data_IF_256395549523
#
_entry.id   IF_256395549523
#
_cell.length_a   1.000
_cell.length_b   1.000
_cell.length_c   1.000
_cell.angle_alpha   90.00
_cell.angle_beta   90.00
_cell.angle_gamma   90.00
#
_symmetry.space_group_name_H-M   'P 1'
#
loop_
_entity.id
_entity.type
_entity.pdbx_description
1 polymer ?
#
# COMPACT_ATOMS: atom_id res chain seq x y z
N UNK A 1 2.84 -37.11 38.28
CA UNK A 1 3.99 -36.60 38.15
C UNK A 1 5.23 -36.12 37.06
N UNK A 2 5.27 -37.57 36.13
CA UNK A 2 5.68 -37.35 34.93
C UNK A 2 5.17 -37.19 34.01
N UNK A 3 3.76 -37.06 34.05
CA UNK A 3 2.28 -36.29 33.28
C UNK A 3 2.77 -34.95 33.14
N UNK A 4 2.77 -34.47 34.63
CA UNK A 4 3.16 -32.91 34.74
C UNK A 4 4.06 -32.23 34.83
N UNK A 5 4.86 -33.01 34.36
CA UNK A 5 6.47 -32.50 33.51
C UNK A 5 6.20 -32.00 32.00
N UNK A 6 5.91 -33.54 31.74
CA UNK A 6 5.38 -33.30 30.46
C UNK A 6 4.46 -32.22 30.13
N UNK A 7 3.33 -32.17 30.70
CA UNK A 7 2.17 -31.10 30.35
C UNK A 7 3.24 -29.64 30.54
N UNK A 8 3.89 -29.38 31.36
CA UNK A 8 5.23 -28.54 31.65
C UNK A 8 5.67 -28.12 30.57
N UNK A 9 6.31 -29.07 30.22
CA UNK A 9 7.17 -28.76 28.69
C UNK A 9 6.55 -28.50 27.44
N UNK A 10 5.23 -29.38 27.16
CA UNK A 10 4.54 -29.03 26.33
C UNK A 10 4.20 -27.47 26.13
N UNK A 11 3.84 -27.31 27.50
CA UNK A 11 3.24 -25.35 27.23
C UNK A 11 4.05 -24.64 27.35
N UNK A 12 5.19 -24.83 27.64
CA UNK A 12 6.43 -24.14 27.71
C UNK A 12 6.89 -24.27 26.04
N UNK A 13 6.98 -25.58 25.58
CA UNK A 13 7.48 -25.18 23.88
C UNK A 13 6.53 -24.70 23.30
N UNK A 14 5.33 -25.08 23.39
CA UNK A 14 4.14 -23.87 22.61
C UNK A 14 4.14 -22.36 23.10
N UNK A 15 4.81 -21.80 24.02
CA UNK A 15 4.61 -20.59 24.30
C UNK A 15 5.91 -20.05 23.85
N UNK A 16 6.53 -20.52 23.90
CA UNK A 16 8.44 -20.07 22.75
C UNK A 16 7.76 -19.99 21.07
N UNK A 17 7.48 -21.01 20.55
CA UNK A 17 7.08 -21.41 19.28
C UNK A 17 6.01 -20.05 19.21
N UNK A 18 4.94 -19.77 20.07
CA UNK A 18 3.94 -18.55 20.06
C UNK A 18 4.85 -17.18 20.11
N UNK A 19 5.82 -17.30 20.87
CA UNK A 19 6.21 -15.76 20.90
C UNK A 19 7.36 -15.73 19.89
N UNK A 20 7.94 -16.63 18.79
CA UNK A 20 8.72 -16.62 18.28
C UNK A 20 8.17 -16.19 16.85
N UNK A 21 7.15 -16.76 16.73
CA UNK A 21 5.90 -16.27 15.67
C UNK A 21 5.31 -14.80 15.58
N UNK A 22 5.28 -14.76 16.74
CA UNK A 22 4.56 -13.21 17.18
C UNK A 22 5.65 -12.07 16.83
N UNK A 23 7.03 -12.57 17.58
CA UNK A 23 8.70 -11.69 17.23
C UNK A 23 8.72 -11.58 15.69
N UNK A 24 8.85 -12.48 14.80
CA UNK A 24 9.31 -12.70 13.41
C UNK A 24 8.01 -11.65 13.10
N UNK A 25 6.57 -11.79 13.44
CA UNK A 25 5.34 -11.31 12.36
C UNK A 25 5.80 -9.79 12.67
N UNK A 26 5.90 -8.80 13.96
CA UNK A 26 6.32 -8.19 14.44
C UNK A 26 7.27 -7.59 13.38
N UNK A 27 8.51 -7.86 13.47
CA UNK A 27 9.60 -7.71 12.49
C UNK A 27 9.00 -7.53 11.04
N UNK A 28 8.31 -8.52 10.39
CA UNK A 28 7.92 -7.76 9.28
C UNK A 28 6.99 -6.51 9.25
N UNK A 29 5.87 -6.38 10.20
CA UNK A 29 5.15 -5.67 10.43
C UNK A 29 5.76 -4.00 10.34
N UNK A 30 6.90 -4.20 11.10
CA UNK A 30 8.11 -2.95 11.26
C UNK A 30 8.73 -2.48 10.01
N UNK A 31 9.27 -3.94 9.25
CA UNK A 31 9.77 -3.55 8.14
C UNK A 31 8.61 -2.96 6.98
N UNK A 32 7.14 -3.17 6.86
CA UNK A 32 6.25 -2.82 6.07
C UNK A 32 6.01 -1.40 6.56
N UNK A 33 5.79 -1.05 7.88
CA UNK A 33 5.82 0.23 8.08
C UNK A 33 7.07 1.21 7.91
N UNK A 34 7.84 0.83 7.44
CA UNK A 34 9.10 1.81 6.93
C UNK A 34 8.62 1.69 5.11
N UNK A 35 8.40 0.75 4.64
CA UNK A 35 8.31 0.84 3.34
C UNK A 35 6.92 1.66 2.80
N UNK A 36 5.88 1.51 3.43
CA UNK A 36 4.70 1.99 3.44
C UNK A 36 4.74 3.63 3.64
N UNK A 37 5.72 4.38 4.45
CA UNK A 37 5.82 5.45 5.04
C UNK A 37 6.65 6.17 4.21
N UNK A 38 7.36 5.43 3.01
CA UNK A 38 8.65 5.74 2.05
C UNK A 38 7.27 5.68 1.21
N UNK A 39 6.79 4.83 0.33
CA UNK A 39 5.64 5.12 -0.38
C UNK A 39 5.02 6.17 -0.52
N UNK A 40 4.68 6.68 0.26
CA UNK A 40 3.20 7.68 0.63
C UNK A 40 4.06 8.57 0.72
N UNK A 41 5.67 8.90 1.03
CA UNK A 41 6.10 10.15 0.64
C UNK A 41 6.75 10.47 -0.53
N UNK A 42 6.67 9.15 -1.84
CA UNK A 42 7.18 9.21 -2.89
C UNK A 42 6.56 8.67 -3.80
N UNK A 43 5.20 8.34 -3.59
CA UNK A 43 4.65 7.50 -4.44
C UNK A 43 4.21 8.39 -6.12
N UNK A 44 4.64 9.89 -5.68
CA UNK A 44 4.53 10.66 -7.46
C UNK A 44 6.03 10.85 -7.80
N UNK A 45 6.99 9.52 -7.55
CA UNK A 45 8.26 9.54 -8.32
C UNK A 45 7.92 7.81 -8.54
N UNK A 46 8.88 7.89 -9.79
CA UNK A 46 9.47 6.34 -10.63
C UNK A 46 9.43 5.59 -9.64
N UNK A 47 8.91 4.63 -8.40
CA UNK A 47 9.35 3.93 -7.28
C UNK A 47 9.34 2.81 -7.85
N UNK A 48 10.47 1.85 -8.32
CA UNK A 48 9.55 0.47 -8.58
C UNK A 48 10.18 -0.12 -7.45
N UNK A 49 9.43 -1.52 -7.45
CA UNK A 49 9.54 -2.85 -5.68
C UNK A 49 11.14 -2.79 -5.82
N UNK A 50 11.69 -3.05 -7.02
CA UNK A 50 13.32 -3.01 -6.78
C UNK A 50 14.13 -2.05 -6.07
N UNK A 51 13.55 -0.86 -6.65
CA UNK A 51 14.19 0.32 -5.87
C UNK A 51 13.83 0.28 -4.84
N UNK A 52 12.41 0.03 -3.92
CA UNK A 52 12.18 0.16 -2.22
C UNK A 52 12.82 -1.13 -1.68
N UNK A 53 12.98 -2.38 -2.39
CA UNK A 53 13.53 -3.50 -1.90
C UNK A 53 14.95 -3.26 -1.35
N UNK A 54 15.55 -2.44 -2.25
CA UNK A 54 17.59 -2.32 -2.52
C UNK A 54 17.24 -1.20 -0.75
N UNK A 55 16.34 -0.80 -1.12
CA UNK A 55 16.47 1.10 -0.38
C UNK A 55 16.81 0.17 1.40
N UNK A 56 15.53 -0.59 1.52
CA UNK A 56 15.43 -1.29 2.87
C UNK A 56 16.39 -2.20 2.88
N UNK A 57 16.97 -2.80 2.12
CA UNK A 57 18.04 -4.00 2.51
C UNK A 57 17.30 -5.32 1.99
N UNK A 58 16.24 -5.62 1.34
CA UNK A 58 15.87 -6.69 1.05
C UNK A 58 15.62 -7.38 -0.59
N UNK A 59 15.38 -8.49 -0.30
CA UNK A 59 15.47 -8.79 -2.09
C UNK A 59 13.63 -8.57 -2.30
N UNK A 60 13.91 -8.04 -3.83
CA UNK A 60 12.52 -8.20 -4.49
C UNK A 60 11.39 -8.83 -4.49
N UNK A 61 11.79 -10.47 -4.27
CA UNK A 61 11.00 -11.27 -3.74
C UNK A 61 10.74 -11.28 -2.56
N UNK A 62 11.62 -11.23 -1.43
CA UNK A 62 10.87 -11.00 -0.08
C UNK A 62 10.31 -9.94 -0.04
N UNK A 63 9.92 -9.24 -0.78
CA UNK A 63 9.16 -7.67 -0.21
C UNK A 63 8.33 -7.53 -0.91
N UNK A 64 8.45 -8.54 -2.23
CA UNK A 64 6.87 -8.68 -3.05
C UNK A 64 5.86 -9.87 -2.05
N UNK A 65 6.21 -10.70 -1.20
CA UNK A 65 5.81 -11.80 -0.60
C UNK A 65 4.83 -11.10 0.63
N UNK A 66 6.12 -10.42 1.52
CA UNK A 66 5.52 -9.84 2.50
C UNK A 66 4.35 -9.07 2.71
N UNK A 67 4.94 -7.94 1.56
CA UNK A 67 3.85 -7.24 1.06
C UNK A 67 2.33 -7.62 0.82
N UNK A 68 2.31 -8.77 -0.08
CA UNK A 68 1.01 -9.36 -0.56
C UNK A 68 0.19 -9.78 0.70
N UNK A 69 1.30 -10.64 1.87
CA UNK A 69 0.69 -11.46 3.18
C UNK A 69 0.38 -10.70 3.97
N UNK A 70 0.79 -9.22 3.72
CA UNK A 70 0.15 -8.45 5.28
C UNK A 70 -0.69 -7.30 4.93
N UNK A 71 -0.34 -6.81 3.62
CA UNK A 71 -0.99 -5.92 3.08
C UNK A 71 -2.51 -6.15 2.38
N UNK A 72 -2.06 -7.12 1.62
CA UNK A 72 -3.17 -7.70 1.00
C UNK A 72 -3.55 -7.41 0.00
N UNK A 73 -2.62 -6.63 -0.97
CA UNK A 73 -3.12 -6.21 -1.96
C UNK A 73 -0.94 -6.32 -2.76
N UNK A 74 -1.36 -6.23 -3.95
CA UNK A 74 0.63 -5.83 -4.36
C UNK A 74 1.22 -5.13 -4.34
N UNK A 75 2.23 -4.49 -4.67
CA UNK A 75 2.95 -3.47 -4.22
C UNK A 75 2.49 -2.85 -5.53
N UNK A 76 2.22 -2.97 -6.61
CA UNK A 76 1.60 -2.07 -8.06
C UNK A 76 0.33 -1.48 -7.55
N UNK A 77 -0.35 -2.54 -7.33
CA UNK A 77 -1.79 -2.23 -6.60
C UNK A 77 -1.55 -0.72 -5.38
N UNK A 78 -0.92 -1.15 -4.52
CA UNK A 78 -1.06 -0.09 -3.61
C UNK A 78 -0.38 1.29 -3.96
N UNK A 79 0.71 1.14 -4.73
CA UNK A 79 1.33 2.34 -5.09
C UNK A 79 -0.04 3.05 -6.31
N UNK A 80 -0.13 2.45 -6.85
CA UNK A 80 -1.62 2.86 -7.67
C UNK A 80 -2.56 3.84 -7.21
N UNK A 81 -3.14 2.83 -6.03
CA UNK A 81 -3.99 3.47 -4.65
C UNK A 81 -3.44 4.89 -4.27
N UNK A 82 -2.38 5.22 -3.70
CA UNK A 82 -2.01 6.29 -3.23
C UNK A 82 -1.78 7.16 -4.42
N UNK A 83 -1.76 6.93 -5.50
CA UNK A 83 -1.56 7.79 -6.61
C UNK A 83 -3.14 8.28 -7.06
N UNK A 84 -3.92 7.22 -7.22
CA UNK A 84 -5.32 7.71 -7.04
C UNK A 84 -5.76 8.44 -5.84
N UNK A 85 -5.88 8.53 -4.80
CA UNK A 85 -5.73 9.04 -3.98
C UNK A 85 -5.26 10.49 -3.49
N UNK A 86 -4.78 10.70 -3.88
CA UNK A 86 -3.62 12.08 -3.98
C UNK A 86 -4.37 12.63 -5.41
N UNK A 87 -4.76 12.50 -6.44
CA UNK A 87 -5.21 12.92 -7.35
C UNK A 87 -6.31 12.99 -7.39
N UNK A 88 -7.14 12.40 -6.94
CA UNK A 88 -8.52 12.73 -6.27
C UNK A 88 -8.59 14.05 -5.25
N UNK A 89 -7.65 13.95 -4.26
CA UNK A 89 -7.97 15.05 -3.56
C UNK A 89 -7.99 15.89 -4.23
N UNK A 90 -6.88 16.53 -5.23
CA UNK A 90 -6.46 17.68 -5.97
C UNK A 90 -8.14 17.79 -6.82
N UNK A 91 -8.35 16.87 -7.94
CA UNK A 91 -9.34 16.47 -8.47
C UNK A 91 -10.50 17.58 -7.52
N UNK A 92 -11.03 17.64 -6.51
CA UNK A 92 -12.12 17.37 -5.84
C UNK A 92 -11.82 18.89 -4.92
N UNK A 93 -10.37 19.60 -4.60
CA UNK A 93 -10.37 20.91 -3.86
C UNK A 93 -9.82 21.73 -4.90
N UNK A 94 -9.53 21.47 -6.53
CA UNK A 94 -9.09 22.46 -7.08
C UNK A 94 -9.84 22.48 -8.67
N UNK A 95 -9.34 23.92 -9.04
CA UNK A 95 -9.93 23.57 -10.91
C UNK A 95 -8.67 23.12 -11.83
N UNK A 96 -7.79 22.39 -11.14
CA UNK A 96 -6.52 22.33 -11.89
C UNK A 96 -7.02 21.39 -12.92
N UNK A 97 -6.52 21.28 -14.21
CA UNK A 97 -6.72 20.54 -15.45
C UNK A 97 -6.17 18.82 -15.15
N UNK A 98 -7.63 18.19 -15.26
CA UNK A 98 -7.21 16.44 -15.37
C UNK A 98 -5.77 15.97 -15.36
N UNK A 99 -5.15 16.57 -17.12
CA UNK A 99 -3.66 15.97 -17.57
C UNK A 99 -2.80 16.78 -16.22
N UNK A 100 -2.99 17.64 -15.59
CA UNK A 100 -1.65 17.82 -14.85
C UNK A 100 -1.92 17.69 -13.76
N UNK A 101 -3.09 17.26 -12.73
CA UNK A 101 -3.59 16.49 -11.90
C UNK A 101 -2.88 14.72 -12.18
N UNK A 102 -3.40 13.98 -12.93
CA UNK A 102 -2.14 12.98 -13.61
C UNK A 102 -0.93 12.74 -13.73
N UNK A 103 -0.39 14.01 -14.41
CA UNK A 103 1.33 13.83 -14.17
C UNK A 103 1.97 13.86 -12.64
N UNK A 104 1.08 15.28 -12.22
CA UNK A 104 1.33 15.94 -10.51
C UNK A 104 1.57 14.65 -9.16
N UNK A 105 0.60 13.21 -9.69
CA UNK A 105 0.42 12.30 -8.89
C UNK A 105 1.02 11.06 -9.60
N UNK A 106 1.94 11.13 -10.54
CA UNK A 106 2.64 9.81 -10.68
C UNK A 106 2.29 9.02 -12.07
N UNK A 107 1.39 9.50 -12.48
CA UNK A 107 0.39 8.96 -13.53
C UNK A 107 1.28 9.40 -15.04
N UNK A 108 1.63 8.28 -15.84
CA UNK A 108 2.24 8.85 -17.17
C UNK A 108 1.38 9.73 -18.30
N UNK A 109 0.27 9.65 -17.85
CA UNK A 109 -1.02 10.89 -18.67
C UNK A 109 -1.94 10.69 -18.00
N UNK A 110 -3.51 11.45 -18.23
CA UNK A 110 -4.81 11.34 -18.06
C UNK A 110 -5.30 10.07 -18.52
N UNK A 111 -5.07 9.29 -19.35
CA UNK A 111 -5.48 7.94 -19.74
C UNK A 111 -5.18 7.24 -18.73
N UNK A 112 -3.53 6.65 -18.50
CA UNK A 112 -3.83 5.96 -17.12
C UNK A 112 -4.43 6.43 -16.11
N UNK A 113 -4.55 8.07 -15.73
CA UNK A 113 -5.06 8.08 -14.44
C UNK A 113 -6.72 8.04 -14.87
N UNK A 114 -7.22 7.85 -15.57
CA UNK A 114 -9.01 7.78 -15.87
C UNK A 114 -8.82 6.11 -15.64
N UNK A 115 -8.00 4.99 -16.48
CA UNK A 115 -8.26 3.89 -16.44
C UNK A 115 -7.90 3.22 -14.89
N UNK A 116 -7.22 3.70 -13.85
CA UNK A 116 -6.79 3.78 -12.35
C UNK A 116 -8.32 4.21 -11.75
N UNK A 117 -8.74 5.30 -11.79
CA UNK A 117 -9.55 6.03 -11.13
C UNK A 117 -10.82 5.49 -11.69
N UNK A 118 -11.14 5.00 -12.72
CA UNK A 118 -12.85 4.17 -13.20
C UNK A 118 -12.32 2.76 -12.73
N UNK A 119 -11.81 2.35 -12.45
CA UNK A 119 -11.68 0.80 -11.58
C UNK A 119 -12.16 0.74 -10.53
N UNK A 120 -11.74 2.09 -9.61
CA UNK A 120 -12.23 2.60 -8.14
C UNK A 120 -13.48 3.19 -7.94
N UNK A 121 -13.67 3.94 -8.60
CA UNK A 121 -15.04 4.49 -8.65
C UNK A 121 -16.12 4.59 -10.09
N UNK A 122 -15.47 3.77 -10.59
CA UNK A 122 -17.08 3.28 -12.07
C UNK A 122 -17.03 4.88 -12.70
N UNK A 123 -16.45 5.53 -12.62
CA UNK A 123 -16.74 6.64 -13.60
C UNK A 123 -15.32 7.55 -14.24
N UNK A 124 -15.42 8.25 -15.19
CA UNK A 124 -14.37 9.41 -15.66
C UNK A 124 -14.12 10.23 -13.94
N UNK A 125 -12.95 10.26 -14.32
CA UNK A 125 -12.49 11.90 -13.69
C UNK A 125 -13.41 13.07 -13.46
N UNK A 126 -13.22 13.35 -14.63
CA UNK A 126 -14.73 14.63 -15.44
C UNK A 126 -15.85 15.09 -14.74
N UNK A 127 -16.57 13.23 -14.91
CA UNK A 127 -17.91 13.17 -14.62
C UNK A 127 -17.87 13.56 -13.05
N UNK A 128 -16.95 12.98 -12.35
CA UNK A 128 -17.09 12.84 -10.74
C UNK A 128 -16.46 13.97 -10.11
N UNK A 129 -16.19 14.62 -10.57
CA UNK A 129 -15.61 16.25 -10.60
C UNK A 129 -17.51 17.10 -10.88
N UNK A 130 -17.27 16.65 -11.91
CA UNK A 130 -19.04 17.48 -12.24
C UNK A 130 -19.93 17.28 -11.72
N UNK A 131 -20.26 16.28 -10.83
CA UNK A 131 -21.34 15.88 -9.79
C UNK A 131 -21.14 16.14 -8.28
N UNK A 132 -19.79 16.57 -8.21
CA UNK A 132 -19.63 16.96 -6.99
C UNK A 132 -19.72 18.65 -6.60
N UNK A 133 -19.54 19.28 -7.99
CA UNK A 133 -19.83 20.89 -8.35
C UNK A 133 -21.05 21.17 -7.99
N UNK A 134 -21.96 20.06 -8.69
CA UNK A 134 -23.57 20.21 -8.38
C UNK A 134 -23.84 20.05 -6.97
N UNK A 135 -23.43 19.00 -6.16
CA UNK A 135 -24.16 18.49 -5.23
C UNK A 135 -23.52 19.87 -3.97
N UNK A 136 -22.47 20.38 -4.18
CA UNK A 136 -22.06 22.03 -3.52
C UNK A 136 -22.82 23.22 -4.07
N UNK A 137 -23.58 22.98 -4.90
CA UNK A 137 -24.25 24.48 -5.34
C UNK A 137 -25.75 23.90 -5.00
#
# INVERSE_FOLDING_TARGET
QFYELLYLLLTSFREENLSEAAMLKKKHLDKLSGVTSYMREHYREEISLEDVASRFGFSSTYLSRIFARYIQVNYRTYLTDLRVNGAVRELLETDHEIGDIAMSHGFADSRAFAKAFRKRYHCLPSFYRKQKELKNS
#
